data_IF_078694418426
#
_entry.id   IF_078694418426
#
_cell.length_a   1.000
_cell.length_b   1.000
_cell.length_c   1.000
_cell.angle_alpha   90.00
_cell.angle_beta   90.00
_cell.angle_gamma   90.00
#
_symmetry.space_group_name_H-M   'P 1'
#
loop_
_entity.id
_entity.type
_entity.pdbx_description
1 polymer ?
#
# COMPACT_ATOMS: atom_id res chain seq x y z
N UNK A 1 6.53 34.30 -15.87
CA UNK A 1 5.72 34.87 -16.60
C UNK A 1 4.74 33.99 -16.18
N UNK A 2 4.05 35.27 -15.81
CA UNK A 2 2.92 35.04 -14.78
C UNK A 2 1.63 34.48 -15.77
N UNK A 3 0.94 33.05 -15.80
CA UNK A 3 0.06 32.99 -16.85
C UNK A 3 -1.42 34.24 -16.21
N UNK A 4 -1.49 34.73 -17.10
CA UNK A 4 -2.89 35.51 -17.08
C UNK A 4 -4.12 35.04 -16.69
N UNK A 5 -4.60 33.65 -16.69
CA UNK A 5 -5.58 33.19 -16.24
C UNK A 5 -5.51 33.13 -14.93
N UNK A 6 -4.32 32.99 -14.10
CA UNK A 6 -4.20 32.50 -12.80
C UNK A 6 -4.12 33.41 -11.84
N UNK A 7 -3.53 35.10 -12.90
CA UNK A 7 -3.86 35.73 -11.85
C UNK A 7 -5.70 35.77 -11.25
N UNK A 8 -6.09 35.64 -12.18
CA UNK A 8 -8.41 35.90 -12.05
C UNK A 8 -8.38 34.62 -10.73
N UNK A 9 -7.33 33.93 -11.05
CA UNK A 9 -7.49 32.76 -9.94
C UNK A 9 -7.31 33.23 -8.25
N UNK A 10 -5.67 33.94 -8.15
CA UNK A 10 -5.72 34.83 -6.95
C UNK A 10 -6.90 35.72 -7.39
N UNK A 11 -7.12 36.67 -7.36
CA UNK A 11 -8.28 37.48 -7.68
C UNK A 11 -9.22 36.80 -6.62
N UNK A 12 -9.57 35.76 -7.46
CA UNK A 12 -10.92 35.21 -6.99
C UNK A 12 -10.87 34.43 -5.11
N UNK A 13 -9.37 34.35 -5.10
CA UNK A 13 -9.24 33.60 -3.51
C UNK A 13 -9.08 35.26 -2.75
N UNK A 14 -8.43 35.74 -2.79
CA UNK A 14 -8.24 37.55 -1.99
C UNK A 14 -9.99 37.58 -2.23
N UNK A 15 -10.86 37.79 -2.82
CA UNK A 15 -12.51 38.19 -3.05
C UNK A 15 -12.79 37.09 -1.67
N UNK A 16 -12.82 35.89 -2.21
CA UNK A 16 -13.34 35.02 -0.80
C UNK A 16 -12.65 34.72 0.71
N UNK A 17 -11.80 35.04 0.55
CA UNK A 17 -10.64 35.58 1.57
C UNK A 17 -11.35 36.70 2.80
N UNK A 18 -11.37 37.57 1.95
CA UNK A 18 -12.35 39.48 2.37
C UNK A 18 -13.58 38.92 3.00
N UNK A 19 -14.66 38.18 1.93
CA UNK A 19 -15.89 37.64 2.48
C UNK A 19 -15.33 36.46 3.42
N UNK A 20 -14.82 35.71 3.56
CA UNK A 20 -15.12 35.00 5.13
C UNK A 20 -14.51 35.33 5.96
N UNK A 21 -13.36 36.16 6.18
CA UNK A 21 -12.91 36.67 7.43
C UNK A 21 -13.22 38.65 7.69
N UNK A 22 -13.58 39.01 6.56
CA UNK A 22 -14.18 40.33 6.45
C UNK A 22 -13.06 41.55 7.05
N UNK A 23 -12.97 41.93 8.20
CA UNK A 23 -11.90 43.24 8.30
C UNK A 23 -10.47 42.79 8.68
N UNK A 24 -10.67 41.55 9.84
CA UNK A 24 -9.62 40.91 9.84
C UNK A 24 -8.55 40.73 8.51
N UNK A 25 -9.06 40.55 7.72
CA UNK A 25 -8.48 39.88 6.70
C UNK A 25 -7.79 41.38 5.85
N UNK A 26 -8.74 42.21 5.36
CA UNK A 26 -8.58 43.68 5.41
C UNK A 26 -6.80 44.35 6.02
N UNK A 27 -7.26 44.59 7.51
CA UNK A 27 -6.49 45.02 8.47
C UNK A 27 -5.04 44.44 8.34
N UNK A 28 -4.74 43.21 7.51
CA UNK A 28 -3.80 42.84 7.94
C UNK A 28 -2.70 43.14 6.61
N UNK A 29 -3.13 43.93 5.37
CA UNK A 29 -2.70 44.61 4.57
C UNK A 29 -2.73 46.02 4.35
N UNK A 30 -3.08 46.54 5.57
CA UNK A 30 -3.35 47.86 5.95
C UNK A 30 -2.16 48.75 5.41
N UNK A 31 -1.80 49.32 4.46
CA UNK A 31 -0.23 50.18 3.97
C UNK A 31 0.65 49.23 3.51
N UNK A 32 0.16 47.96 2.82
CA UNK A 32 0.64 46.89 1.55
C UNK A 32 0.06 47.48 0.54
N UNK A 33 0.52 47.65 -0.87
CA UNK A 33 0.29 47.76 -2.08
C UNK A 33 -0.20 45.74 -2.38
N UNK A 34 -1.54 45.60 -2.33
CA UNK A 34 -2.28 44.70 -2.64
C UNK A 34 -2.21 44.02 -3.99
N UNK A 35 -1.05 44.65 -5.14
CA UNK A 35 -0.37 44.57 -6.10
C UNK A 35 0.73 42.99 -5.82
N UNK A 36 1.49 43.72 -5.56
CA UNK A 36 2.71 42.98 -4.81
C UNK A 36 2.19 42.21 -3.76
N UNK A 37 1.38 41.69 -3.46
CA UNK A 37 1.11 40.54 -2.42
C UNK A 37 0.09 39.58 -2.90
N UNK A 38 -0.71 40.30 -4.57
CA UNK A 38 -1.07 39.34 -5.00
C UNK A 38 -0.12 38.62 -6.35
N UNK A 39 0.99 39.41 -6.42
CA UNK A 39 2.08 38.79 -7.03
C UNK A 39 2.80 37.96 -6.60
N UNK A 40 3.31 38.39 -5.24
CA UNK A 40 3.90 36.97 -4.67
C UNK A 40 3.45 35.86 -3.97
N UNK A 41 2.16 36.08 -3.81
CA UNK A 41 0.76 34.90 -4.06
C UNK A 41 0.83 34.14 -5.11
N UNK A 42 0.83 34.73 -6.32
CA UNK A 42 1.11 34.16 -7.24
C UNK A 42 1.90 33.22 -7.45
N UNK A 43 3.31 33.50 -7.41
CA UNK A 43 4.73 32.99 -7.51
C UNK A 43 4.50 31.90 -6.22
N UNK A 44 4.41 31.89 -5.08
CA UNK A 44 4.19 30.84 -4.29
C UNK A 44 3.06 30.01 -4.74
N UNK A 45 2.21 30.12 -5.53
CA UNK A 45 0.91 29.27 -6.13
C UNK A 45 1.26 28.64 -6.90
N UNK A 46 1.77 29.25 -7.88
CA UNK A 46 2.44 28.29 -9.39
C UNK A 46 2.65 27.33 -9.27
N UNK A 47 2.51 26.63 -8.53
CA UNK A 47 2.94 24.81 -8.51
C UNK A 47 1.70 24.34 -8.80
N UNK A 48 0.42 25.30 -8.38
CA UNK A 48 -0.95 24.66 -8.00
C UNK A 48 -1.43 25.50 -9.96
N UNK A 49 -1.11 25.78 -10.51
CA UNK A 49 -1.51 26.35 -11.76
C UNK A 49 -2.09 25.31 -13.14
N UNK A 50 -1.28 24.10 -12.96
CA UNK A 50 -1.99 22.93 -13.63
C UNK A 50 -3.14 22.15 -12.90
N UNK A 51 -3.28 21.89 -11.95
CA UNK A 51 -3.75 21.76 -10.83
C UNK A 51 -4.69 22.36 -9.77
N UNK A 52 -6.04 23.06 -10.00
CA UNK A 52 -6.64 23.91 -9.32
C UNK A 52 -7.24 23.10 -7.94
N UNK A 53 -7.49 21.77 -7.68
CA UNK A 53 -8.12 21.03 -6.96
C UNK A 53 -8.24 21.10 -5.38
N UNK A 54 -6.29 21.16 -5.28
CA UNK A 54 -5.76 21.65 -3.88
C UNK A 54 -6.34 23.03 -3.11
N UNK A 55 -6.11 23.83 -4.13
CA UNK A 55 -6.55 24.88 -3.90
C UNK A 55 -8.17 24.98 -3.32
N UNK A 56 -8.92 24.53 -4.96
CA UNK A 56 -10.62 24.36 -3.91
C UNK A 56 -10.94 24.04 -2.21
N UNK A 57 -9.99 22.88 -2.54
CA UNK A 57 -9.83 21.92 -1.12
C UNK A 57 -9.72 22.59 0.17
N UNK A 58 -8.06 23.51 -0.37
CA UNK A 58 -7.87 24.45 0.79
C UNK A 58 -9.08 25.32 1.06
N UNK A 59 -9.77 26.40 0.36
CA UNK A 59 -10.86 27.22 -0.04
C UNK A 59 -12.38 26.45 1.54
N UNK A 60 -12.15 24.95 0.94
CA UNK A 60 -13.17 24.46 1.73
C UNK A 60 -12.95 24.39 2.91
N UNK A 61 -11.66 24.01 3.50
CA UNK A 61 -11.37 23.52 4.60
C UNK A 61 -10.53 24.64 5.56
N UNK A 62 -11.33 26.57 5.46
CA UNK A 62 -10.54 27.16 6.17
C UNK A 62 -11.31 27.33 7.28
N UNK A 63 -9.90 27.34 7.93
CA UNK A 63 -10.04 27.41 9.29
C UNK A 63 -10.91 28.88 10.21
N UNK A 64 -11.53 28.71 11.64
CA UNK A 64 -12.36 29.50 11.94
C UNK A 64 -11.51 31.08 12.77
N UNK A 65 -10.21 31.11 12.76
CA UNK A 65 -9.91 32.16 12.58
C UNK A 65 -8.97 32.70 11.80
N UNK A 66 -9.30 33.18 10.68
CA UNK A 66 -8.26 33.68 9.65
C UNK A 66 -6.98 33.16 9.41
N UNK A 67 -6.37 32.06 8.69
CA UNK A 67 -4.90 32.30 8.11
C UNK A 67 -4.88 33.36 7.56
N UNK A 68 -3.63 33.98 7.67
CA UNK A 68 -3.50 35.47 7.05
C UNK A 68 -2.08 35.28 5.85
N UNK A 69 -1.82 33.98 5.85
CA UNK A 69 -0.41 33.94 4.91
C UNK A 69 -1.09 32.97 3.71
N UNK A 70 -0.04 33.13 2.78
CA UNK A 70 -0.17 32.13 1.12
C UNK A 70 0.62 30.72 2.15
N UNK A 71 1.57 30.78 3.36
CA UNK A 71 2.34 29.66 3.24
C UNK A 71 0.92 29.14 4.18
N UNK A 72 0.39 28.96 5.10
CA UNK A 72 -1.20 28.47 5.77
C UNK A 72 -1.86 27.80 4.56
N UNK A 73 -2.15 28.65 3.77
CA UNK A 73 -3.27 28.25 2.72
C UNK A 73 -2.51 26.96 2.19
N UNK A 74 -1.00 26.97 1.40
CA UNK A 74 -0.34 26.20 0.84
C UNK A 74 -0.15 24.60 2.16
N UNK A 75 -0.44 25.01 3.17
CA UNK A 75 -1.00 23.75 3.93
C UNK A 75 -1.58 23.15 4.08
N UNK A 76 -2.55 23.42 3.86
CA UNK A 76 -4.18 22.97 3.62
C UNK A 76 -4.41 22.60 2.44
N UNK A 77 -3.75 23.23 1.30
CA UNK A 77 -3.88 23.31 -0.65
C UNK A 77 -3.07 21.42 -0.10
N UNK A 78 -2.24 21.03 0.46
CA UNK A 78 -1.32 20.14 0.83
C UNK A 78 -1.82 18.55 1.08
N UNK A 79 -2.73 19.17 2.06
CA UNK A 79 -3.85 17.89 2.97
C UNK A 79 -4.75 17.43 1.70
N UNK A 80 -5.15 18.25 0.57
CA UNK A 80 -5.87 17.25 -0.34
C UNK A 80 -5.25 15.88 -0.54
N UNK A 81 -6.52 15.11 -0.47
CA UNK A 81 -6.18 13.86 -0.61
C UNK A 81 -6.01 13.44 -2.36
N UNK A 82 -4.44 12.53 -2.56
CA UNK A 82 -4.85 12.23 -3.95
C UNK A 82 -6.31 12.05 -4.59
N UNK A 83 -6.15 12.56 -6.45
CA UNK A 83 -6.88 11.70 -6.96
C UNK A 83 -7.66 10.31 -7.15
N UNK A 84 -8.35 9.48 -6.75
CA UNK A 84 -8.58 8.31 -6.92
C UNK A 84 -8.38 7.87 -8.28
N UNK A 85 -7.56 7.42 -8.78
CA UNK A 85 -7.71 6.91 -10.13
C UNK A 85 -8.38 5.73 -10.43
N UNK A 86 -8.98 5.14 -10.86
CA UNK A 86 -9.34 3.78 -11.62
C UNK A 86 -8.08 3.05 -11.82
N UNK A 87 -7.94 2.24 -11.57
CA UNK A 87 -6.74 1.32 -12.06
C UNK A 87 -7.33 0.62 -13.65
N UNK A 88 -6.46 0.63 -14.61
CA UNK A 88 -6.91 0.35 -15.90
C UNK A 88 -7.37 -1.52 -15.70
N UNK A 89 -7.84 -1.74 -16.39
CA UNK A 89 -8.27 -3.34 -15.90
C UNK A 89 -6.73 -4.16 -16.18
N UNK A 90 -6.25 -5.20 -15.70
CA UNK A 90 -5.15 -5.42 -15.58
C UNK A 90 -4.86 -6.38 -17.22
N UNK A 91 -3.78 -6.08 -18.02
CA UNK A 91 -3.63 -6.62 -19.87
C UNK A 91 -4.04 -8.50 -19.43
N UNK A 92 -4.65 -8.96 -19.92
CA UNK A 92 -4.94 -10.57 -20.34
C UNK A 92 -3.49 -11.18 -20.75
N UNK A 93 -3.06 -11.95 -19.35
CA UNK A 93 -1.90 -12.43 -20.16
C UNK A 93 -2.32 -13.32 -21.16
N UNK A 94 -0.86 -13.48 -21.82
CA UNK A 94 -1.29 -14.27 -23.28
C UNK A 94 -0.91 -15.76 -22.48
N UNK A 95 -1.34 -16.87 -23.68
CA UNK A 95 -1.48 -17.74 -22.79
C UNK A 95 0.14 -18.59 -22.72
N UNK A 96 0.84 -17.99 -23.62
CA UNK A 96 2.43 -18.54 -23.99
C UNK A 96 3.30 -18.35 -22.14
N UNK A 97 2.45 -17.07 -21.75
CA UNK A 97 3.20 -16.51 -20.04
C UNK A 97 2.13 -17.32 -18.82
N UNK A 98 1.33 -17.49 -18.93
CA UNK A 98 0.70 -18.71 -18.11
C UNK A 98 0.86 -20.10 -18.11
N UNK A 99 1.08 -20.38 -19.32
CA UNK A 99 1.80 -22.19 -19.58
C UNK A 99 3.72 -21.96 -18.73
N UNK A 100 4.18 -20.50 -18.82
CA UNK A 100 5.65 -20.68 -18.34
C UNK A 100 5.42 -20.62 -16.93
N UNK A 101 4.53 -19.76 -16.62
CA UNK A 101 4.37 -19.88 -14.90
C UNK A 101 4.02 -20.94 -14.09
N UNK A 102 3.06 -21.54 -14.96
CA UNK A 102 2.19 -22.82 -14.60
C UNK A 102 3.58 -23.43 -14.50
N UNK A 103 4.43 -23.90 -15.33
CA UNK A 103 5.37 -24.90 -15.53
C UNK A 103 6.83 -24.72 -13.98
N UNK A 104 7.18 -23.47 -13.61
CA UNK A 104 7.94 -23.17 -12.95
C UNK A 104 7.30 -23.57 -11.44
N UNK A 105 5.97 -22.93 -11.34
CA UNK A 105 5.15 -23.61 -9.84
C UNK A 105 4.68 -25.37 -9.89
N UNK A 106 5.08 -25.99 -11.32
CA UNK A 106 5.04 -27.25 -11.00
C UNK A 106 6.15 -27.95 -10.43
N UNK A 107 7.20 -27.25 -10.92
CA UNK A 107 8.69 -27.69 -10.94
C UNK A 107 9.14 -27.99 -9.71
N UNK A 108 8.90 -25.97 -8.67
CA UNK A 108 8.86 -25.59 -7.15
C UNK A 108 7.59 -26.86 -6.22
N UNK A 109 6.64 -26.82 -7.04
CA UNK A 109 5.77 -28.07 -6.04
C UNK A 109 6.23 -29.31 -6.17
N UNK A 110 7.23 -29.59 -7.13
CA UNK A 110 7.67 -31.42 -7.00
C UNK A 110 8.97 -30.99 -6.08
N UNK A 111 10.15 -30.09 -5.91
CA UNK A 111 11.07 -29.88 -5.32
C UNK A 111 10.82 -29.94 -3.91
N UNK A 112 9.84 -28.70 -3.74
CA UNK A 112 9.04 -29.33 -2.42
C UNK A 112 8.21 -30.15 -1.78
N UNK A 113 7.73 -30.90 -2.83
CA UNK A 113 7.02 -32.33 -2.14
C UNK A 113 7.75 -33.09 -1.39
N UNK A 114 7.43 -33.31 -0.21
CA UNK A 114 7.78 -34.37 0.75
C UNK A 114 8.39 -35.56 0.50
N UNK A 115 9.52 -35.64 0.76
CA UNK A 115 10.51 -37.32 0.16
C UNK A 115 9.73 -38.39 0.50
N UNK A 116 8.97 -39.10 -0.32
CA UNK A 116 8.80 -40.71 0.42
C UNK A 116 8.59 -41.11 1.48
N UNK A 117 7.25 -41.40 2.17
CA UNK A 117 7.03 -42.12 2.37
C UNK A 117 7.60 -41.89 4.03
N UNK A 118 7.44 -41.17 5.03
CA UNK A 118 7.19 -41.41 6.13
C UNK A 118 7.58 -42.39 7.14
N UNK A 119 6.75 -43.72 6.97
CA UNK A 119 7.01 -44.87 7.32
C UNK A 119 7.81 -46.08 6.61
N UNK A 120 8.50 -45.33 5.88
CA UNK A 120 9.05 -46.34 5.04
C UNK A 120 10.36 -46.97 5.97
N UNK A 121 10.99 -46.36 6.72
CA UNK A 121 11.80 -47.19 7.47
C UNK A 121 11.15 -47.93 8.67
N UNK A 122 10.03 -47.85 8.62
CA UNK A 122 9.32 -48.40 9.75
C UNK A 122 9.02 -50.34 8.71
N UNK A 123 8.57 -49.97 7.65
CA UNK A 123 7.67 -50.89 6.68
C UNK A 123 9.48 -52.18 6.15
N UNK A 124 10.64 -51.29 6.07
CA UNK A 124 11.70 -52.06 5.90
C UNK A 124 12.41 -53.08 7.07
N UNK A 125 11.69 -52.30 8.56
CA UNK A 125 12.60 -53.20 9.39
C UNK A 125 11.60 -54.14 9.61
N UNK A 126 9.83 -53.72 9.53
CA UNK A 126 9.12 -55.46 9.63
C UNK A 126 9.54 -56.29 8.63
N UNK A 127 9.87 -55.89 7.05
CA UNK A 127 9.95 -56.98 6.24
C UNK A 127 11.49 -57.90 6.45
N UNK A 128 12.39 -56.86 6.58
CA UNK A 128 14.16 -57.70 7.14
C UNK A 128 13.58 -58.35 8.41
N UNK A 129 12.59 -57.68 10.07
CA UNK A 129 12.33 -59.53 10.83
C UNK A 129 11.96 -60.54 10.20
N UNK A 130 10.71 -60.01 9.23
CA UNK A 130 9.76 -61.49 8.44
C UNK A 130 10.34 -62.54 7.54
N UNK A 131 11.78 -61.72 7.16
CA UNK A 131 12.83 -62.47 6.64
C UNK A 131 13.85 -63.36 6.97
N UNK A 132 13.46 -63.09 8.75
CA UNK A 132 14.69 -63.72 9.58
C UNK A 132 15.84 -63.51 10.35
N UNK A 133 15.90 -61.90 9.66
CA UNK A 133 17.36 -61.38 10.26
C UNK A 133 16.93 -61.07 11.78
N UNK A 134 18.10 -60.72 12.66
CA UNK A 134 18.34 -60.48 13.98
C UNK A 134 18.00 -59.25 14.02
N UNK A 135 17.18 -58.01 14.16
CA UNK A 135 16.98 -57.04 14.36
C UNK A 135 16.55 -56.92 15.81
N UNK A 136 17.00 -55.45 16.72
CA UNK A 136 17.35 -55.70 17.95
C UNK A 136 15.28 -55.16 18.36
N UNK A 137 15.09 -55.85 19.21
CA UNK A 137 13.85 -55.95 19.69
C UNK A 137 12.79 -54.70 19.72
N UNK A 138 13.63 -53.68 20.83
CA UNK A 138 13.14 -52.42 20.59
C UNK A 138 13.03 -51.96 19.59
N UNK A 139 13.73 -51.74 18.17
CA UNK A 139 13.49 -51.46 17.24
C UNK A 139 12.69 -51.55 15.88
N UNK A 140 11.91 -52.54 16.45
CA UNK A 140 11.40 -53.60 15.96
C UNK A 140 10.10 -53.51 16.34
N UNK A 141 9.95 -53.01 17.79
CA UNK A 141 8.47 -52.26 18.67
C UNK A 141 8.42 -51.05 18.15
N UNK A 142 9.54 -50.24 18.00
CA UNK A 142 9.41 -48.97 17.41
C UNK A 142 8.38 -49.07 16.00
N UNK A 143 8.75 -49.59 15.38
CA UNK A 143 8.78 -49.83 13.82
C UNK A 143 7.21 -50.36 14.10
N UNK A 144 6.94 -51.62 14.49
CA UNK A 144 5.82 -51.86 14.54
C UNK A 144 4.44 -50.75 15.03
N UNK A 145 4.93 -50.39 16.08
CA UNK A 145 3.85 -49.36 16.64
C UNK A 145 3.61 -48.25 15.92
N UNK A 146 4.76 -47.45 15.09
CA UNK A 146 4.95 -46.34 14.14
C UNK A 146 3.83 -47.36 12.77
N UNK A 147 3.95 -48.17 12.60
CA UNK A 147 2.91 -48.65 11.65
C UNK A 147 1.32 -49.12 12.15
N UNK A 148 1.67 -48.88 13.44
CA UNK A 148 -0.62 -48.91 13.98
C UNK A 148 -0.36 -50.32 14.09
N UNK A 149 0.38 -51.50 14.00
CA UNK A 149 0.14 -53.02 14.19
C UNK A 149 0.20 -53.80 16.09
N UNK A 150 0.85 -52.35 16.86
CA UNK A 150 1.14 -52.31 17.88
C UNK A 150 0.15 -51.53 18.81
N UNK A 151 -0.41 -51.54 20.09
CA UNK A 151 -1.04 -50.59 20.72
C UNK A 151 0.10 -49.86 21.28
N UNK A 152 -0.72 -47.92 21.48
CA UNK A 152 0.05 -47.24 22.01
C UNK A 152 0.31 -47.37 23.57
N UNK A 153 1.67 -47.61 23.32
CA UNK A 153 2.23 -47.61 24.87
C UNK A 153 2.13 -46.14 25.82
N UNK A 154 2.05 -46.66 27.13
CA UNK A 154 1.22 -45.90 28.32
C UNK A 154 1.74 -44.51 28.64
N UNK A 155 2.77 -44.15 27.86
CA UNK A 155 3.14 -42.60 27.97
C UNK A 155 2.92 -41.68 26.80
N UNK A 156 2.46 -42.10 25.43
CA UNK A 156 2.57 -41.44 24.45
C UNK A 156 1.08 -40.96 24.13
#
# INVERSE_FOLDING_TARGET
MTNPDFMVVIDAIFEKLAVRYGHDWLRQWDGVDMAFVKADWAEELDGYANNLEPLRYALRHLPERCPANVGQLKKIANLCPPPVFKALPAPKATEAVVSAQMAKQLELKQALAPKADEKGWARALVSRSEAGEKIRPYSLLCARQALGLEGRTAWQ
#
